data_IF_064729604740
#
_entry.id   IF_064729604740
#
_cell.length_a   1.000
_cell.length_b   1.000
_cell.length_c   1.000
_cell.angle_alpha   90.00
_cell.angle_beta   90.00
_cell.angle_gamma   90.00
#
_symmetry.space_group_name_H-M   'P 1'
#
loop_
_entity.id
_entity.type
_entity.pdbx_description
1 polymer ?
#
# COMPACT_ATOMS: atom_id res chain seq x y z
N UNK A 1 7.97 18.73 -23.91
CA UNK A 1 7.77 19.68 -22.91
C UNK A 1 8.93 19.49 -21.69
N UNK A 2 9.61 20.13 -21.81
CA UNK A 2 10.57 19.93 -20.47
C UNK A 2 10.98 21.20 -20.05
N UNK A 3 10.18 21.55 -18.74
CA UNK A 3 10.09 22.93 -18.38
C UNK A 3 11.57 22.72 -17.33
N UNK A 4 12.64 23.15 -18.08
CA UNK A 4 13.96 23.66 -17.39
C UNK A 4 13.90 24.91 -16.15
N UNK A 5 14.06 24.20 -14.82
CA UNK A 5 14.16 25.48 -13.92
C UNK A 5 14.99 26.24 -14.14
N UNK A 6 14.85 27.63 -14.10
CA UNK A 6 15.69 28.86 -14.00
C UNK A 6 16.87 28.61 -12.56
N UNK A 7 17.92 28.03 -13.24
CA UNK A 7 18.88 28.13 -12.29
C UNK A 7 19.45 28.98 -11.59
N UNK A 8 18.98 29.91 -10.42
CA UNK A 8 19.28 30.80 -9.88
C UNK A 8 20.73 30.80 -8.86
N UNK A 9 21.66 30.44 -9.88
CA UNK A 9 23.00 30.87 -8.99
C UNK A 9 23.15 31.69 -7.92
N UNK A 10 23.16 31.62 -6.33
CA UNK A 10 23.31 32.16 -5.48
C UNK A 10 24.50 33.19 -5.60
N UNK A 11 24.58 34.29 -5.23
CA UNK A 11 25.63 34.67 -5.37
C UNK A 11 26.94 34.44 -4.35
N UNK A 12 27.32 33.69 -4.68
CA UNK A 12 28.83 33.16 -3.58
C UNK A 12 29.25 34.24 -2.92
N UNK A 13 28.60 34.50 -2.06
CA UNK A 13 29.02 35.82 -0.61
C UNK A 13 29.76 35.12 0.10
N UNK A 14 31.24 34.79 0.01
CA UNK A 14 31.76 33.78 1.17
C UNK A 14 31.44 34.34 2.65
N UNK A 15 30.38 33.65 3.10
CA UNK A 15 30.23 33.08 4.67
C UNK A 15 31.37 32.86 5.09
N UNK A 16 31.71 33.88 5.97
CA UNK A 16 33.07 33.52 6.75
C UNK A 16 33.02 31.95 7.35
N UNK A 17 33.88 30.85 6.49
CA UNK A 17 33.95 29.51 6.98
C UNK A 17 34.08 29.25 8.71
N UNK A 18 33.30 29.45 9.27
CA UNK A 18 33.31 29.28 11.03
C UNK A 18 32.91 27.67 10.96
N UNK A 19 34.18 27.05 10.43
CA UNK A 19 34.42 26.25 10.67
C UNK A 19 33.96 25.48 12.37
N UNK A 20 32.63 24.68 12.13
CA UNK A 20 32.42 24.50 13.58
C UNK A 20 33.26 23.70 14.42
N UNK A 21 34.07 23.49 15.37
CA UNK A 21 34.43 22.60 16.61
C UNK A 21 34.22 21.29 16.34
N UNK A 22 35.32 20.50 15.84
CA UNK A 22 35.23 19.40 15.62
C UNK A 22 34.13 18.43 16.41
N UNK A 23 33.81 18.93 17.53
CA UNK A 23 33.29 18.36 18.32
C UNK A 23 31.83 18.89 18.35
N UNK A 24 31.65 19.81 17.61
CA UNK A 24 29.78 20.53 17.14
C UNK A 24 29.49 19.33 15.98
N UNK A 25 30.72 18.98 15.05
CA UNK A 25 30.47 18.47 13.47
C UNK A 25 30.31 17.00 14.19
N UNK A 26 31.28 16.35 14.90
CA UNK A 26 30.67 14.79 15.66
C UNK A 26 29.71 15.12 16.42
N UNK A 27 28.70 16.27 17.43
CA UNK A 27 27.78 15.89 17.70
C UNK A 27 26.54 15.79 16.27
N UNK A 28 26.78 16.81 15.41
CA UNK A 28 25.85 16.99 14.18
C UNK A 28 25.80 15.70 13.41
N UNK A 29 26.88 14.99 13.09
CA UNK A 29 27.01 13.63 12.55
C UNK A 29 26.72 12.25 12.84
N UNK A 30 26.54 12.64 14.84
CA UNK A 30 26.23 11.40 15.47
C UNK A 30 24.31 11.33 15.88
N UNK A 31 23.81 12.74 15.93
CA UNK A 31 22.93 12.98 15.75
C UNK A 31 21.70 13.36 14.32
N UNK A 32 22.29 13.86 13.72
CA UNK A 32 21.64 13.98 11.85
C UNK A 32 21.61 12.49 11.30
N UNK A 33 22.19 11.63 11.83
CA UNK A 33 21.81 10.34 11.39
C UNK A 33 20.61 9.85 12.62
N UNK A 34 19.89 9.16 11.81
CA UNK A 34 18.01 8.92 12.30
C UNK A 34 18.70 7.44 12.99
N UNK A 35 18.92 7.84 14.58
CA UNK A 35 19.44 6.50 14.99
C UNK A 35 18.51 5.47 14.84
N UNK A 36 17.33 5.31 14.20
CA UNK A 36 16.25 4.31 14.14
C UNK A 36 15.66 4.58 12.84
N UNK A 37 16.13 5.33 11.75
CA UNK A 37 15.21 4.95 10.45
C UNK A 37 14.74 3.92 10.13
N UNK A 38 13.03 3.44 10.79
CA UNK A 38 12.50 2.63 9.80
C UNK A 38 13.02 2.41 8.54
N UNK A 39 13.47 1.24 7.90
CA UNK A 39 13.70 1.09 6.27
C UNK A 39 11.97 0.98 5.89
N UNK A 40 11.33 1.88 5.87
CA UNK A 40 10.14 1.69 5.36
C UNK A 40 9.98 1.23 4.21
N UNK A 41 11.02 1.20 3.38
CA UNK A 41 10.95 0.03 1.73
C UNK A 41 11.46 -1.51 2.02
N UNK A 42 11.40 -1.33 3.50
CA UNK A 42 12.20 -2.78 3.35
C UNK A 42 10.69 -3.44 4.81
N UNK A 43 10.04 -2.56 5.54
CA UNK A 43 8.78 -2.73 6.46
C UNK A 43 7.93 -3.74 5.53
N UNK A 44 7.86 -4.82 5.99
CA UNK A 44 6.91 -5.57 5.20
C UNK A 44 5.29 -5.35 5.49
N UNK A 45 4.21 -4.88 4.91
CA UNK A 45 2.88 -4.42 5.14
C UNK A 45 2.94 -4.29 6.38
N UNK A 46 2.45 -2.88 7.10
CA UNK A 46 2.09 -3.51 8.55
C UNK A 46 0.06 -3.93 8.61
N UNK A 47 -0.23 -4.41 7.20
CA UNK A 47 -1.35 -4.49 7.31
C UNK A 47 -1.72 -5.37 5.88
N UNK A 48 -2.25 -6.66 5.40
CA UNK A 48 -2.65 -6.95 4.59
C UNK A 48 -3.44 -6.56 3.81
N UNK A 49 -3.19 -6.59 2.57
CA UNK A 49 -4.58 -5.98 1.66
C UNK A 49 -5.97 -6.36 2.25
N UNK A 50 -6.18 -7.42 2.31
CA UNK A 50 -7.38 -8.01 3.43
C UNK A 50 -7.73 -7.49 4.24
N UNK A 51 -7.05 -6.82 5.13
CA UNK A 51 -7.13 -6.11 6.73
C UNK A 51 -7.42 -4.67 5.96
N UNK A 52 -6.87 -4.57 5.27
CA UNK A 52 -6.87 -3.29 4.68
C UNK A 52 -8.35 -2.63 4.30
N UNK A 53 -8.91 -3.86 3.23
CA UNK A 53 -10.04 -3.95 2.68
C UNK A 53 -11.56 -3.95 4.26
N UNK A 54 -11.55 -5.16 4.80
CA UNK A 54 -12.10 -4.86 5.99
C UNK A 54 -12.22 -3.92 6.78
N UNK A 55 -10.70 -2.96 7.13
CA UNK A 55 -11.07 -1.72 7.48
C UNK A 55 -11.59 -0.69 7.04
N UNK A 56 -11.41 -0.46 5.34
CA UNK A 56 -12.12 0.49 5.16
C UNK A 56 -13.58 0.20 4.76
N UNK A 57 -14.16 -1.00 3.98
CA UNK A 57 -15.58 -1.68 4.66
C UNK A 57 -16.31 -0.88 6.11
N UNK A 58 -15.48 -1.03 6.93
CA UNK A 58 -16.09 -0.48 8.12
C UNK A 58 -16.01 0.80 8.66
N UNK A 59 -15.81 1.80 7.91
CA UNK A 59 -15.91 3.21 7.67
C UNK A 59 -16.99 3.58 6.54
N UNK A 60 -17.70 4.48 7.46
CA UNK A 60 -18.78 5.18 6.71
C UNK A 60 -18.56 5.74 5.52
N UNK A 61 -18.18 5.52 4.19
CA UNK A 61 -18.01 5.64 2.83
C UNK A 61 -19.50 6.18 2.62
N UNK A 62 -18.93 7.77 2.70
CA UNK A 62 -20.00 8.46 1.54
C UNK A 62 -19.92 8.47 0.03
N UNK A 63 -21.06 7.64 -0.21
CA UNK A 63 -20.59 7.43 -2.03
C UNK A 63 -21.96 8.37 -2.57
N UNK A 64 -22.23 9.27 -2.13
CA UNK A 64 -23.21 10.26 -2.36
C UNK A 64 -22.39 11.70 -2.83
N UNK A 65 -21.67 11.89 -1.84
CA UNK A 65 -20.24 13.20 -2.23
C UNK A 65 -19.36 13.08 -3.19
N UNK A 66 -18.88 13.18 -3.99
CA UNK A 66 -18.11 13.28 -5.25
C UNK A 66 -17.35 13.97 -5.14
N UNK A 67 -17.62 15.59 -4.31
CA UNK A 67 -16.49 16.66 -4.14
C UNK A 67 -15.78 16.23 -3.20
N UNK A 68 -15.74 15.67 -2.16
CA UNK A 68 -14.93 15.38 -1.10
C UNK A 68 -13.71 14.43 -1.40
N UNK A 69 -12.38 14.45 -1.33
CA UNK A 69 -11.35 13.73 -2.10
C UNK A 69 -11.34 12.99 -0.75
N UNK A 70 -12.30 11.88 -0.61
CA UNK A 70 -12.50 10.60 0.30
C UNK A 70 -11.03 10.06 0.05
N UNK A 71 -10.26 9.69 0.52
CA UNK A 71 -9.21 9.02 0.68
C UNK A 71 -10.01 7.20 0.66
N UNK A 72 -10.87 6.97 1.47
CA UNK A 72 -11.25 5.70 1.53
C UNK A 72 -11.48 5.07 0.62
N UNK A 73 -12.47 5.94 -0.48
CA UNK A 73 -12.82 5.34 -1.93
C UNK A 73 -11.59 5.38 -2.78
N UNK A 74 -10.87 5.66 -2.53
CA UNK A 74 -9.39 5.77 -3.49
C UNK A 74 -8.47 4.83 -3.16
N UNK A 75 -8.50 4.63 -2.12
CA UNK A 75 -7.60 3.10 -1.55
C UNK A 75 -8.44 1.61 -2.02
N UNK A 76 -9.96 2.49 -1.54
CA UNK A 76 -10.86 1.12 -2.14
C UNK A 76 -10.63 0.54 -3.57
N UNK A 77 -10.90 1.73 -4.35
CA UNK A 77 -10.47 1.45 -6.25
C UNK A 77 -9.30 0.84 -6.44
N UNK A 78 -8.21 1.62 -5.44
CA UNK A 78 -7.05 0.75 -5.95
C UNK A 78 -7.12 -0.65 -5.37
N UNK A 79 -7.43 -0.95 -4.25
CA UNK A 79 -7.77 -2.74 -4.42
C UNK A 79 -8.74 -3.41 -5.01
N UNK A 80 -9.61 -2.82 -5.62
CA UNK A 80 -10.32 -3.33 -6.57
C UNK A 80 -9.87 -3.68 -7.51
N UNK A 81 -8.75 -3.12 -7.95
CA UNK A 81 -8.14 -3.20 -9.45
C UNK A 81 -6.85 -4.10 -9.29
N UNK A 82 -6.79 -4.98 -7.70
CA UNK A 82 -5.55 -5.71 -7.78
C UNK A 82 -6.38 -7.56 -8.27
N UNK A 83 -5.41 -8.07 -8.35
CA UNK A 83 -5.61 -9.62 -8.58
C UNK A 83 -6.35 -10.34 -7.08
N UNK A 84 -5.53 -9.66 -5.98
CA UNK A 84 -6.25 -10.62 -5.07
C UNK A 84 -7.56 -9.74 -4.48
N UNK A 85 -8.53 -8.70 -5.64
CA UNK A 85 -9.68 -8.87 -5.06
C UNK A 85 -10.54 -9.22 -6.05
N UNK A 86 -9.49 -9.24 -7.32
CA UNK A 86 -10.73 -10.30 -8.54
C UNK A 86 -11.17 -11.41 -8.06
N UNK A 87 -10.05 -12.62 -7.60
CA UNK A 87 -9.56 -13.95 -6.56
C UNK A 87 -10.67 -13.73 -5.44
N UNK A 88 -10.87 -12.87 -4.42
CA UNK A 88 -11.71 -12.78 -3.56
C UNK A 88 -13.16 -12.82 -3.81
N UNK A 89 -13.42 -11.94 -4.73
CA UNK A 89 -14.81 -12.18 -4.79
C UNK A 89 -15.37 -13.07 -5.83
N UNK A 90 -14.18 -13.52 -6.87
CA UNK A 90 -14.94 -14.64 -7.82
C UNK A 90 -14.90 -15.79 -6.78
N UNK A 91 -13.86 -16.26 -5.71
CA UNK A 91 -14.25 -17.17 -4.61
C UNK A 91 -15.45 -17.09 -4.12
N UNK A 92 -15.80 -16.03 -3.77
CA UNK A 92 -16.85 -15.69 -2.61
C UNK A 92 -18.07 -15.69 -3.61
N UNK A 93 -18.15 -15.72 -4.94
CA UNK A 93 -19.53 -15.96 -6.05
C UNK A 93 -19.54 -17.36 -6.39
N UNK A 94 -18.58 -18.16 -6.72
CA UNK A 94 -17.98 -19.48 -7.14
C UNK A 94 -17.47 -20.44 -6.84
N UNK A 95 -16.74 -20.28 -5.98
CA UNK A 95 -16.14 -20.96 -4.77
C UNK A 95 -14.70 -20.86 -5.46
N UNK A 96 -13.68 -21.86 -4.31
CA UNK A 96 -12.29 -21.68 -4.65
C UNK A 96 -11.76 -23.23 -5.22
N UNK A 97 -12.79 -24.10 -6.05
CA UNK A 97 -12.60 -25.66 -6.73
C UNK A 97 -12.60 -24.79 -8.24
N UNK A 98 -13.67 -23.38 -8.43
CA UNK A 98 -13.79 -23.29 -9.31
C UNK A 98 -12.82 -22.14 -10.04
N UNK A 99 -11.99 -21.20 -9.22
CA UNK A 99 -11.38 -20.64 -9.30
C UNK A 99 -9.87 -20.99 -9.37
N UNK A 100 -9.85 -22.30 -8.89
CA UNK A 100 -8.68 -23.10 -9.85
C UNK A 100 -8.41 -23.82 -10.84
N UNK A 101 -9.95 -23.89 -11.20
CA UNK A 101 -10.19 -24.34 -11.98
C UNK A 101 -10.02 -23.47 -13.44
N UNK A 102 -10.48 -22.40 -13.58
CA UNK A 102 -9.84 -21.27 -14.32
C UNK A 102 -8.55 -20.80 -14.45
N UNK A 103 -7.60 -20.86 -13.51
CA UNK A 103 -6.65 -20.09 -13.22
C UNK A 103 -5.67 -21.29 -13.96
N UNK A 104 -6.15 -23.21 -13.77
CA UNK A 104 -5.52 -23.93 -14.49
C UNK A 104 -4.61 -23.40 -15.70
N UNK A 105 -4.18 -23.19 -16.04
CA UNK A 105 -3.01 -22.43 -17.41
C UNK A 105 -2.17 -21.03 -17.19
N UNK A 106 -2.11 -20.68 -16.01
CA UNK A 106 -1.59 -19.29 -16.03
C UNK A 106 -0.51 -19.62 -14.93
N UNK A 107 0.92 -19.34 -15.69
CA UNK A 107 2.14 -19.72 -15.08
C UNK A 107 1.69 -19.09 -13.50
N UNK A 108 1.12 -17.76 -13.41
CA UNK A 108 1.13 -16.85 -12.29
C UNK A 108 0.20 -17.04 -11.44
N UNK A 109 0.28 -18.26 -10.66
CA UNK A 109 -0.79 -18.72 -9.69
C UNK A 109 -0.24 -17.79 -8.74
N UNK A 110 -0.70 -16.56 -8.06
CA UNK A 110 -0.73 -15.50 -7.57
C UNK A 110 -1.01 -15.59 -5.80
N UNK A 111 -2.16 -16.25 -6.22
CA UNK A 111 -3.16 -16.99 -4.46
C UNK A 111 -2.92 -18.27 -4.35
N UNK A 112 -2.09 -18.79 -3.37
CA UNK A 112 -2.00 -19.77 -2.53
C UNK A 112 -3.71 -19.75 -1.56
N UNK A 113 -4.05 -20.92 -1.17
CA UNK A 113 -5.17 -21.22 0.32
C UNK A 113 -4.31 -20.41 1.40
N UNK A 114 -3.02 -19.97 1.53
CA UNK A 114 -2.83 -19.16 2.66
C UNK A 114 -2.60 -17.51 2.30
N UNK A 115 -3.33 -16.97 1.63
CA UNK A 115 -3.23 -15.48 1.25
C UNK A 115 -4.07 -14.94 2.20
N UNK A 116 -4.32 -14.29 2.57
CA UNK A 116 -4.97 -13.36 3.75
C UNK A 116 -6.55 -12.99 3.23
N UNK A 117 -7.34 -13.78 3.67
CA UNK A 117 -9.06 -13.36 3.23
C UNK A 117 -9.82 -14.73 2.07
N UNK A 118 -9.00 -15.16 1.72
CA UNK A 118 -9.50 -16.25 0.65
C UNK A 118 -10.36 -17.44 1.46
N UNK A 119 -9.29 -17.88 2.77
CA UNK A 119 -9.93 -18.74 3.31
C UNK A 119 -11.53 -18.64 3.50
N UNK A 120 -11.85 -17.06 4.26
CA UNK A 120 -12.61 -16.54 4.03
C UNK A 120 -13.93 -15.93 3.44
N UNK A 121 -13.26 -16.03 1.86
CA UNK A 121 -14.32 -15.94 0.73
C UNK A 121 -14.96 -17.09 0.17
N UNK A 122 -14.21 -18.35 0.54
CA UNK A 122 -14.50 -19.87 0.40
C UNK A 122 -15.39 -19.95 1.95
N UNK A 123 -15.35 -19.49 2.95
CA UNK A 123 -16.53 -19.82 3.97
C UNK A 123 -18.02 -19.18 3.60
N UNK A 124 -17.67 -17.58 3.06
CA UNK A 124 -18.75 -17.09 3.04
C UNK A 124 -19.34 -17.89 1.42
N UNK A 125 -19.07 -18.44 0.63
CA UNK A 125 -19.25 -18.80 -0.63
C UNK A 125 -20.30 -20.20 0.05
N UNK A 126 -19.65 -20.36 0.92
CA UNK A 126 -20.26 -21.95 1.44
C UNK A 126 -21.54 -22.11 1.98
N UNK A 127 -21.54 -20.57 2.48
CA UNK A 127 -22.98 -20.00 3.11
C UNK A 127 -23.76 -19.82 2.58
N UNK A 128 -23.52 -18.83 1.28
CA UNK A 128 -24.56 -18.44 0.18
C UNK A 128 -25.38 -19.39 -0.44
N UNK A 129 -24.17 -20.90 -0.72
CA UNK A 129 -24.69 -21.71 -1.39
C UNK A 129 -25.70 -22.77 -0.89
N UNK A 130 -25.69 -22.67 0.91
CA UNK A 130 -26.66 -24.15 1.66
C UNK A 130 -28.01 -22.96 1.89
N UNK A 131 -28.23 -21.84 1.10
CA UNK A 131 -29.79 -21.53 0.98
C UNK A 131 -30.21 -21.68 -0.18
#
# INVERSE_FOLDING_TARGET
MVCSLPSRALPSRALPSRALPSRALQIISDYSKPVTRPDWRQSKPIITTYKLYLFILTHDIDYVDLSSPDMYRRILWQISDTDWYHAYTYIRFYGFSEYIKQMEGEENYMLDASVDGIQEAEQIHKITTRY
#
